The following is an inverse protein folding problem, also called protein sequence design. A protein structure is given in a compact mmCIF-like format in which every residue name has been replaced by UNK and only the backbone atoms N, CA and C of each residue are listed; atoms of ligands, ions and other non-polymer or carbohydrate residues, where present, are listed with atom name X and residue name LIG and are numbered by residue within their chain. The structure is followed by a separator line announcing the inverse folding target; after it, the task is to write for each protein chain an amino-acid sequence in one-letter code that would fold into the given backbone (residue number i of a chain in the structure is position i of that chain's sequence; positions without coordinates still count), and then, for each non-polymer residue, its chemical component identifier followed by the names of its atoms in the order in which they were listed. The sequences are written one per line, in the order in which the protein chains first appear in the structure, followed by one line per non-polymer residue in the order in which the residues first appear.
data_IF_722122153714
#
_entry.id   IF_722122153714
#
_cell.length_a   1.000
_cell.length_b   1.000
_cell.length_c   1.000
_cell.angle_alpha   90.00
_cell.angle_beta   90.00
_cell.angle_gamma   90.00
#
_symmetry.space_group_name_H-M   'P 1'
#
loop_
_entity.id
_entity.type
_entity.pdbx_description
1 polymer ?
#
# COMPACT_ATOMS: atom_id res chain seq x y z
N UNK A 1 0.95 6.48 -21.92
CA UNK A 1 2.15 5.71 -22.34
C UNK A 1 3.30 6.17 -22.10
N UNK A 2 3.20 7.50 -22.79
CA UNK A 2 5.01 7.84 -22.88
C UNK A 2 5.47 8.62 -21.66
N UNK A 3 4.84 8.99 -20.48
CA UNK A 3 5.24 9.45 -19.28
C UNK A 3 5.35 7.85 -18.80
N UNK A 4 4.38 6.97 -18.41
CA UNK A 4 4.65 5.78 -17.63
C UNK A 4 6.07 4.77 -17.96
N UNK A 5 6.26 4.89 -19.35
CA UNK A 5 7.52 4.10 -19.34
C UNK A 5 8.79 4.86 -19.25
N UNK A 6 8.92 6.07 -19.54
CA UNK A 6 10.33 6.75 -19.00
C UNK A 6 10.16 7.37 -17.86
N UNK A 7 9.03 7.66 -16.68
CA UNK A 7 9.22 7.81 -15.50
C UNK A 7 9.74 6.52 -14.14
N UNK A 8 9.96 5.50 -14.83
CA UNK A 8 9.90 3.99 -14.41
C UNK A 8 10.11 4.34 -13.45
N UNK A 9 9.41 4.37 -11.93
CA UNK A 9 9.63 5.05 -10.50
C UNK A 9 10.80 3.61 -9.99
N UNK A 10 11.45 3.55 -8.65
CA UNK A 10 12.44 2.92 -7.92
C UNK A 10 11.17 2.36 -7.09
N UNK A 11 11.05 0.50 -6.96
CA UNK A 11 10.15 -0.06 -6.21
C UNK A 11 11.30 -0.82 -5.34
N UNK A 12 11.74 -0.62 -4.16
CA UNK A 12 12.79 -1.49 -3.32
C UNK A 12 12.08 -3.13 -2.70
N UNK A 13 11.01 -2.71 -3.45
CA UNK A 13 9.81 -3.76 -2.75
C UNK A 13 8.71 -3.52 -3.33
N UNK A 14 8.18 -5.29 -3.99
CA UNK A 14 6.75 -5.41 -5.03
C UNK A 14 5.47 -4.71 -4.12
N UNK A 15 4.57 -3.95 -4.35
CA UNK A 15 3.75 -2.94 -4.02
C UNK A 15 1.97 -3.54 -4.69
N UNK A 16 0.99 -3.14 -4.29
CA UNK A 16 -0.65 -3.05 -5.03
C UNK A 16 -0.04 -3.07 -6.73
N UNK A 17 0.93 -1.66 -7.01
CA UNK A 17 1.01 -1.25 -7.88
C UNK A 17 1.43 -2.57 -9.00
N UNK A 18 2.70 -2.92 -8.68
CA UNK A 18 3.39 -4.13 -9.71
C UNK A 18 4.39 -4.85 -8.99
N UNK A 19 5.43 -5.93 -9.37
CA UNK A 19 6.52 -6.60 -9.07
C UNK A 19 7.75 -5.30 -9.19
N UNK A 20 8.91 -5.43 -8.37
CA UNK A 20 10.33 -5.43 -8.43
C UNK A 20 10.46 -6.19 -10.02
N UNK A 21 11.37 -5.48 -10.52
CA UNK A 21 12.03 -5.88 -11.24
C UNK A 21 13.60 -6.80 -11.08
N UNK A 22 14.13 -7.54 -11.84
CA UNK A 22 14.99 -8.73 -11.39
C UNK A 22 16.27 -7.97 -12.15
N UNK A 23 17.69 -8.20 -10.91
CA UNK A 23 18.76 -7.31 -11.57
C UNK A 23 19.18 -7.99 -12.73
N UNK A 24 18.66 -10.02 -12.57
CA UNK A 24 19.00 -10.49 -14.36
C UNK A 24 18.20 -10.47 -15.76
N UNK A 25 17.45 -9.90 -15.62
CA UNK A 25 16.66 -9.10 -17.10
C UNK A 25 16.87 -8.54 -17.47
N UNK A 26 16.42 -7.77 -18.72
CA UNK A 26 16.40 -6.85 -19.80
C UNK A 26 15.74 -5.52 -18.93
N UNK A 27 16.55 -4.50 -19.06
CA UNK A 27 16.07 -3.19 -19.08
C UNK A 27 16.83 -3.37 -17.54
N UNK A 28 17.40 -3.74 -17.06
CA UNK A 28 17.56 -4.01 -15.40
C UNK A 28 19.17 -2.61 -15.05
N UNK A 29 19.04 -1.67 -14.22
CA UNK A 29 19.12 -0.42 -14.15
C UNK A 29 20.49 -0.18 -13.04
N UNK A 30 21.37 0.29 -13.48
CA UNK A 30 22.49 -0.30 -12.57
C UNK A 30 23.36 1.14 -12.22
N UNK A 31 23.80 1.26 -11.33
CA UNK A 31 24.58 2.98 -10.95
C UNK A 31 25.96 2.62 -10.26
N UNK A 32 26.49 3.86 -10.81
CA UNK A 32 28.27 3.59 -10.10
C UNK A 32 28.18 3.72 -8.58
N UNK A 33 27.29 4.67 -8.13
CA UNK A 33 27.31 5.72 -6.48
C UNK A 33 26.48 4.66 -5.64
N UNK A 34 26.87 4.56 -4.44
CA UNK A 34 26.80 3.82 -3.44
C UNK A 34 25.26 4.14 -2.57
N UNK A 35 25.19 5.42 -2.37
CA UNK A 35 23.86 5.80 -1.37
C UNK A 35 22.80 6.45 -2.63
N UNK A 36 21.46 6.26 -2.41
CA UNK A 36 20.23 7.14 -2.70
C UNK A 36 19.23 7.93 -2.16
N UNK A 37 18.67 8.03 -2.60
CA UNK A 37 16.75 8.69 -2.30
C UNK A 37 16.33 7.58 -1.58
N UNK A 38 16.61 6.65 -1.73
CA UNK A 38 15.61 5.20 -0.65
C UNK A 38 16.39 5.18 0.22
N UNK A 39 18.07 5.57 0.55
CA UNK A 39 18.56 5.31 1.80
C UNK A 39 18.00 6.45 2.73
N UNK A 40 17.84 7.84 1.97
CA UNK A 40 17.39 9.05 2.82
C UNK A 40 15.85 9.01 3.72
N UNK A 41 14.96 8.08 2.95
CA UNK A 41 13.83 8.26 3.22
C UNK A 41 13.23 7.18 4.06
N UNK A 42 14.45 5.96 4.56
CA UNK A 42 14.72 4.93 5.68
C UNK A 42 14.45 5.39 6.88
N UNK A 43 14.23 5.45 7.88
CA UNK A 43 14.11 5.95 8.74
C UNK A 43 14.42 4.89 10.09
N UNK A 44 14.45 3.80 9.93
CA UNK A 44 15.13 2.29 10.15
C UNK A 44 16.90 2.50 9.67
N UNK A 45 16.82 3.38 8.68
CA UNK A 45 18.63 2.93 8.10
C UNK A 45 19.56 4.04 8.65
N UNK A 46 20.63 2.32 9.36
CA UNK A 46 21.82 3.89 10.16
C UNK A 46 23.11 3.15 9.29
N UNK A 47 23.58 4.30 8.90
CA UNK A 47 25.09 3.98 8.42
C UNK A 47 26.08 3.47 9.77
N UNK A 48 26.33 2.28 9.33
CA UNK A 48 27.42 1.76 10.14
C UNK A 48 29.48 1.39 9.72
N UNK A 49 30.17 1.92 10.38
CA UNK A 49 31.63 2.49 9.37
C UNK A 49 32.89 1.32 10.17
N UNK A 50 33.24 0.40 9.63
CA UNK A 50 34.48 -0.57 9.92
C UNK A 50 35.71 -0.29 9.44
N UNK A 51 36.44 -0.31 10.25
CA UNK A 51 38.39 -0.64 9.79
C UNK A 51 38.67 0.60 9.95
N UNK A 52 39.43 1.06 9.77
CA UNK A 52 40.90 2.09 9.70
C UNK A 52 41.19 2.00 8.75
N UNK A 53 41.70 1.95 7.68
CA UNK A 53 41.67 2.14 6.17
C UNK A 53 41.91 1.25 5.04
N UNK A 54 41.18 0.41 4.93
CA UNK A 54 39.42 1.30 4.20
C UNK A 54 38.92 1.24 4.75
N UNK A 55 37.86 1.87 4.90
CA UNK A 55 36.54 2.19 5.57
C UNK A 55 35.91 1.10 4.57
N UNK A 56 34.95 0.36 5.54
CA UNK A 56 33.64 -0.66 4.83
C UNK A 56 32.22 -0.12 5.58
N UNK A 57 31.76 0.56 4.74
CA UNK A 57 30.42 1.03 4.74
C UNK A 57 29.50 -0.04 4.68
N UNK A 58 28.47 -0.26 5.48
CA UNK A 58 27.15 -0.77 5.64
C UNK A 58 26.07 0.36 6.10
N UNK A 59 24.73 0.06 5.54
CA UNK A 59 23.61 0.79 5.67
C UNK A 59 22.64 -0.43 5.83
N UNK A 60 21.89 -0.34 7.24
CA UNK A 60 20.63 -0.98 7.14
C UNK A 60 21.62 -2.46 7.42
N UNK A 61 22.35 -2.51 7.92
CA UNK A 61 22.87 -3.94 8.33
C UNK A 61 23.63 -4.94 6.90
N UNK A 62 23.56 -3.89 6.01
CA UNK A 62 24.00 -4.33 4.69
C UNK A 62 25.09 -3.78 4.03
N UNK A 63 26.65 -4.58 3.71
CA UNK A 63 27.85 -3.85 3.10
C UNK A 63 27.19 -2.99 1.64
N UNK A 64 27.86 -2.28 1.72
CA UNK A 64 27.34 -0.69 0.47
C UNK A 64 28.79 -0.93 -0.11
N UNK A 65 29.73 -0.63 0.15
CA UNK A 65 31.00 -0.57 -0.25
C UNK A 65 31.97 -0.30 0.65
N UNK A 66 33.00 -0.45 -0.51
CA UNK A 66 34.27 -0.23 0.07
C UNK A 66 35.43 0.94 0.20
N UNK A 67 35.80 2.13 0.75
CA UNK A 67 36.24 3.43 0.43
C UNK A 67 37.37 3.79 1.13
N UNK A 68 38.51 4.14 0.92
CA UNK A 68 39.98 4.68 1.70
C UNK A 68 39.33 5.69 2.02
N UNK A 69 39.91 5.85 3.50
CA UNK A 69 39.32 7.16 4.42
C UNK A 69 39.61 8.88 3.77
N UNK A 70 40.93 8.73 2.66
CA UNK A 70 41.09 10.05 2.29
C UNK A 70 39.56 10.60 1.34
N UNK A 71 39.08 9.04 0.99
CA UNK A 71 37.65 10.09 -0.40
C UNK A 71 36.54 9.63 0.29
N UNK A 72 36.05 9.50 2.17
CA UNK A 72 35.36 9.52 2.66
C UNK A 72 35.57 10.20 4.23
N UNK A 73 35.36 11.76 3.76
CA UNK A 73 35.52 12.40 4.70
C UNK A 73 34.41 13.99 4.60
N UNK A 74 34.33 14.53 5.81
CA UNK A 74 33.18 15.33 5.74
C UNK A 74 33.83 16.74 5.26
N UNK A 75 32.54 17.13 4.46
CA UNK A 75 32.68 18.29 3.28
C UNK A 75 32.44 19.48 4.35
N UNK A 76 32.36 19.96 5.00
CA UNK A 76 31.92 20.79 6.23
C UNK A 76 33.42 21.50 6.47
N UNK A 77 33.81 22.63 6.50
CA UNK A 77 35.37 23.21 6.54
C UNK A 77 35.22 22.95 8.30
N UNK A 78 34.37 23.15 8.79
CA UNK A 78 34.43 22.78 10.90
C UNK A 78 34.62 21.82 10.82
N UNK A 79 34.41 20.65 10.23
CA UNK A 79 34.48 19.21 10.59
C UNK A 79 35.39 18.06 9.70
N UNK A 80 36.45 19.15 8.86
CA UNK A 80 37.28 18.11 7.74
C UNK A 80 38.00 17.14 8.62
N UNK A 81 38.56 17.57 9.73
CA UNK A 81 38.85 16.22 10.58
C UNK A 81 37.94 15.36 11.44
N UNK A 82 36.89 15.35 11.07
CA UNK A 82 35.64 14.25 11.60
C UNK A 82 35.93 13.14 11.21
N UNK A 83 36.19 12.07 12.21
CA UNK A 83 36.42 10.52 12.23
C UNK A 83 35.20 9.93 12.10
N UNK A 84 34.97 9.12 11.68
CA UNK A 84 33.90 8.10 12.10
C UNK A 84 33.99 7.43 13.21
N UNK A 85 33.31 7.01 13.85
CA UNK A 85 33.33 6.07 15.03
C UNK A 85 32.92 4.96 14.32
N UNK A 86 33.06 3.70 14.66
CA UNK A 86 33.20 2.53 14.35
C UNK A 86 31.89 1.64 15.22
N UNK A 87 31.84 2.29 16.56
CA UNK A 87 30.93 1.94 17.76
C UNK A 87 29.92 2.71 17.57
N UNK A 88 29.73 3.71 16.43
CA UNK A 88 28.35 4.65 16.87
C UNK A 88 27.26 4.24 15.04
N UNK A 89 26.28 4.19 15.31
CA UNK A 89 25.60 4.48 13.99
C UNK A 89 24.56 6.07 13.63
N UNK A 90 25.19 6.17 12.18
CA UNK A 90 24.74 7.65 11.91
C UNK A 90 23.23 7.43 11.36
N UNK A 91 21.96 7.88 11.94
CA UNK A 91 21.10 8.47 11.20
C UNK A 91 21.06 9.36 9.76
N UNK A 92 20.20 8.90 8.21
CA UNK A 92 20.35 9.56 7.39
C UNK A 92 19.57 11.03 7.70
N UNK A 93 20.20 12.31 7.05
CA UNK A 93 19.76 13.10 6.92
C UNK A 93 20.43 14.36 5.48
N UNK A 94 19.62 15.18 5.63
CA UNK A 94 19.28 16.38 3.91
C UNK A 94 19.46 14.99 2.95
N UNK A 95 19.47 15.78 1.55
CA UNK A 95 19.20 15.44 0.47
C UNK A 95 20.31 14.56 0.01
N UNK A 96 20.09 12.80 -0.49
CA UNK A 96 21.37 12.46 -1.48
C UNK A 96 21.15 12.92 -2.30
N UNK A 97 22.44 13.34 -2.60
CA UNK A 97 22.70 13.37 -4.20
C UNK A 97 23.36 12.11 -5.08
N UNK A 98 22.85 11.79 -6.15
CA UNK A 98 22.70 10.64 -6.75
C UNK A 98 23.53 10.34 -7.73
N UNK A 99 24.92 10.68 -7.65
CA UNK A 99 26.35 10.33 -8.40
C UNK A 99 27.51 10.32 -7.62
N UNK A 100 28.64 9.73 -8.28
CA UNK A 100 29.92 9.69 -7.24
C UNK A 100 30.48 11.09 -7.05
N UNK A 101 30.63 10.91 -5.81
CA UNK A 101 31.19 12.54 -5.59
C UNK A 101 29.99 12.99 -5.18
N UNK A 102 28.82 13.45 -5.13
CA UNK A 102 27.57 13.94 -4.78
C UNK A 102 27.32 14.25 -3.01
N UNK A 103 26.47 14.75 -2.82
CA UNK A 103 27.00 15.12 -0.89
C UNK A 103 25.74 14.52 -0.72
N UNK A 104 26.12 13.17 0.47
CA UNK A 104 25.03 12.20 1.04
C UNK A 104 25.64 12.84 2.46
N UNK A 105 24.26 12.50 3.53
CA UNK A 105 24.35 13.40 4.98
C UNK A 105 24.04 12.05 5.80
N UNK A 106 24.62 12.23 6.86
CA UNK A 106 24.58 11.37 8.25
C UNK A 106 24.54 11.93 9.38
N UNK A 107 23.97 11.95 10.37
CA UNK A 107 23.80 12.17 11.92
C UNK A 107 25.03 11.86 12.13
N UNK A 108 25.54 12.70 13.23
CA UNK A 108 26.42 12.34 14.16
C UNK A 108 25.80 12.36 15.68
N UNK A 109 26.69 11.84 16.76
CA UNK A 109 26.32 11.70 17.69
C UNK A 109 25.64 13.05 18.79
N UNK A 110 25.61 14.28 18.02
CA UNK A 110 25.07 15.49 18.02
C UNK A 110 23.62 15.78 17.97
N UNK A 111 23.73 14.83 16.72
CA UNK A 111 22.33 15.29 15.73
C UNK A 111 22.95 16.05 14.78
N UNK A 112 24.12 16.83 14.96
CA UNK A 112 24.66 17.51 13.45
C UNK A 112 24.63 16.95 12.55
N UNK A 113 24.19 17.45 11.06
CA UNK A 113 24.18 17.09 9.66
C UNK A 113 25.66 16.53 8.82
N UNK A 114 26.50 15.65 8.96
CA UNK A 114 27.24 15.40 8.48
C UNK A 114 27.14 15.46 6.85
N UNK A 115 27.69 16.21 6.37
CA UNK A 115 28.13 16.22 4.25
C UNK A 115 29.09 15.19 4.01
N UNK A 116 29.29 14.20 3.46
CA UNK A 116 30.34 13.49 3.08
C UNK A 116 30.06 13.19 1.19
N UNK A 117 31.27 13.16 0.65
CA UNK A 117 31.14 12.67 -0.49
C UNK A 117 30.16 10.90 -0.80
N UNK A 118 29.22 10.93 -1.77
CA UNK A 118 28.82 9.82 -1.80
C UNK A 118 29.81 8.86 -2.54
N UNK A 119 30.71 7.61 -2.17
CA UNK A 119 31.72 6.96 -2.81
C UNK A 119 31.11 6.27 -4.15
N UNK A 120 31.64 5.88 -4.34
CA UNK A 120 31.79 4.78 -5.80
C UNK A 120 31.02 3.29 -5.24
N UNK A 121 30.73 2.67 -5.94
CA UNK A 121 30.52 1.27 -5.13
C UNK A 121 31.91 0.78 -5.74
N UNK A 122 32.37 -0.06 -4.69
CA UNK A 122 33.68 -0.59 -4.83
C UNK A 122 33.91 -1.89 -3.69
N UNK A 123 34.91 -2.94 -4.44
CA UNK A 123 34.68 -3.88 -3.78
C UNK A 123 36.42 -4.60 -4.02
N UNK A 124 37.14 -4.36 -3.22
CA UNK A 124 38.89 -5.42 -3.46
C UNK A 124 38.33 -6.86 -3.15
N UNK A 125 39.18 -7.47 -3.99
CA UNK A 125 39.02 -8.69 -4.15
C UNK A 125 39.35 -9.73 -3.35
N UNK A 126 40.51 -9.09 -2.29
CA UNK A 126 40.83 -9.83 -1.05
C UNK A 126 39.98 -9.44 0.22
N UNK A 127 38.67 -9.06 0.18
CA UNK A 127 38.01 -9.14 1.07
C UNK A 127 36.75 -9.88 1.83
N UNK A 128 37.06 -10.22 3.08
CA UNK A 128 36.18 -11.16 3.87
C UNK A 128 34.72 -11.06 3.73
N UNK A 129 34.42 -9.85 3.63
CA UNK A 129 33.24 -9.22 3.30
C UNK A 129 32.36 -8.87 1.96
N UNK A 130 32.38 -10.05 1.09
CA UNK A 130 31.74 -9.87 0.08
C UNK A 130 30.21 -9.71 0.01
N UNK A 131 29.43 -8.68 -0.73
CA UNK A 131 27.89 -8.88 -0.70
C UNK A 131 27.60 -10.27 -1.19
N UNK A 132 25.95 -10.49 0.01
CA UNK A 132 25.64 -10.91 -0.48
C UNK A 132 25.24 -11.93 -1.78
N UNK A 133 24.76 -11.18 -2.98
CA UNK A 133 24.42 -11.64 -4.40
C UNK A 133 25.62 -10.57 -5.33
N UNK A 134 26.35 -11.22 -5.58
CA UNK A 134 27.31 -10.77 -6.97
C UNK A 134 27.10 -11.29 -8.27
N UNK A 135 26.56 -10.46 -9.41
CA UNK A 135 26.60 -11.12 -10.72
C UNK A 135 27.47 -10.42 -11.50
N UNK A 136 28.19 -11.35 -12.58
CA UNK A 136 28.72 -11.15 -13.77
C UNK A 136 28.00 -9.68 -14.47
N UNK A 137 28.76 -8.65 -14.85
CA UNK A 137 28.37 -7.96 -15.89
C UNK A 137 29.42 -7.89 -16.76
N UNK A 138 29.63 -9.05 -17.64
CA UNK A 138 30.50 -9.33 -18.85
C UNK A 138 30.42 -8.08 -19.97
N UNK A 139 30.96 -7.64 -19.77
CA UNK A 139 30.81 -6.43 -20.95
C UNK A 139 31.32 -7.05 -22.63
N UNK A 140 31.59 -8.03 -22.79
CA UNK A 140 32.48 -8.71 -24.11
C UNK A 140 31.04 -9.05 -24.68
N UNK A 141 29.75 -9.26 -24.32
CA UNK A 141 28.63 -9.10 -24.90
C UNK A 141 27.43 -8.09 -25.30
N UNK A 142 27.90 -7.02 -25.11
CA UNK A 142 27.51 -5.72 -25.54
C UNK A 142 26.35 -5.84 -24.20
N UNK A 143 25.89 -6.49 -23.25
CA UNK A 143 25.12 -6.40 -22.34
C UNK A 143 24.94 -4.84 -21.88
N UNK A 144 24.91 -4.09 -21.71
CA UNK A 144 25.02 -2.95 -20.93
C UNK A 144 24.94 -1.88 -21.99
N UNK A 145 24.00 -1.07 -21.99
CA UNK A 145 23.99 0.42 -22.89
C UNK A 145 24.36 1.57 -21.45
N UNK A 146 25.40 2.48 -21.69
CA UNK A 146 25.18 3.59 -20.58
C UNK A 146 24.09 5.03 -20.74
N UNK A 147 23.48 5.37 -19.25
CA UNK A 147 22.34 5.68 -19.46
C UNK A 147 23.48 7.78 -18.95
N UNK A 148 23.15 8.83 -20.16
CA UNK A 148 23.43 9.84 -19.71
C UNK A 148 24.87 10.03 -19.55
N UNK A 149 26.04 9.50 -20.71
CA UNK A 149 27.37 9.62 -20.05
C UNK A 149 27.85 11.00 -20.48
N UNK A 150 27.19 12.29 -20.70
CA UNK A 150 27.36 13.52 -21.39
C UNK A 150 26.78 14.39 -20.15
N UNK A 151 26.18 14.03 -19.17
CA UNK A 151 25.13 14.92 -17.63
C UNK A 151 26.20 14.60 -16.93
N UNK A 152 25.56 16.27 -16.03
CA UNK A 152 26.61 16.39 -14.78
C UNK A 152 26.79 14.95 -13.67
N UNK A 153 26.03 14.13 -13.99
CA UNK A 153 25.65 13.14 -12.36
C UNK A 153 26.03 11.56 -13.08
N UNK A 154 27.29 11.49 -13.77
CA UNK A 154 28.20 9.85 -13.73
C UNK A 154 27.01 8.75 -14.66
N UNK A 155 26.85 8.37 -15.54
CA UNK A 155 26.35 7.59 -15.62
C UNK A 155 25.64 6.40 -14.76
N UNK A 156 24.39 5.71 -14.72
CA UNK A 156 23.91 4.35 -14.95
C UNK A 156 24.58 3.72 -15.78
N UNK A 157 23.99 2.47 -16.37
CA UNK A 157 23.82 1.21 -16.93
C UNK A 157 22.43 1.24 -17.02
N UNK A 158 21.84 0.31 -18.74
CA UNK A 158 21.01 -0.31 -18.29
C UNK A 158 21.34 -1.81 -19.31
N UNK A 159 20.52 -3.30 -18.45
CA UNK A 159 20.92 -3.93 -19.40
C UNK A 159 20.08 -4.13 -20.65
N UNK A 160 20.79 -4.73 -21.81
CA UNK A 160 19.62 -4.68 -23.06
C UNK A 160 19.11 -6.06 -23.79
N UNK A 161 19.55 -6.71 -22.83
CA UNK A 161 19.54 -8.39 -22.77
C UNK A 161 19.54 -9.19 -21.12
N UNK A 162 18.90 -9.97 -21.53
CA UNK A 162 18.56 -11.37 -19.94
C UNK A 162 20.41 -11.46 -19.55
N UNK A 163 20.86 -11.74 -18.45
CA UNK A 163 22.38 -11.81 -17.84
C UNK A 163 21.99 -13.46 -17.48
N UNK A 164 22.95 -13.79 -18.23
CA UNK A 164 23.87 -15.18 -18.40
C UNK A 164 24.15 -15.81 -16.35
N UNK A 165 24.54 -15.15 -15.85
CA UNK A 165 25.13 -15.83 -14.24
C UNK A 165 24.30 -16.18 -13.49
N UNK A 166 25.31 -17.53 -13.19
CA UNK A 166 24.50 -18.44 -12.33
C UNK A 166 24.19 -18.07 -10.99
N UNK A 167 24.61 -16.94 -11.00
CA UNK A 167 23.98 -16.04 -9.44
C UNK A 167 22.88 -15.52 -9.93
N UNK A 168 22.30 -15.66 -11.43
CA UNK A 168 20.32 -14.78 -11.39
C UNK A 168 19.87 -15.79 -11.03
N UNK A 169 19.98 -17.00 -10.58
CA UNK A 169 19.07 -18.18 -9.94
C UNK A 169 18.92 -18.14 -8.86
N UNK A 170 20.00 -17.26 -7.46
CA UNK A 170 19.90 -17.44 -6.16
C UNK A 170 19.39 -16.62 -5.69
N UNK A 171 19.47 -15.36 -6.46
CA UNK A 171 18.98 -13.91 -6.25
C UNK A 171 17.04 -14.27 -5.78
N UNK A 172 16.74 -13.90 -4.75
CA UNK A 172 14.82 -13.53 -5.05
C UNK A 172 14.63 -12.68 -5.56
N UNK A 173 13.44 -13.02 -6.24
CA UNK A 173 12.38 -11.98 -7.06
C UNK A 173 11.72 -10.93 -5.93
N UNK A 174 11.15 -11.13 -4.76
CA UNK A 174 11.21 -10.66 -3.93
C UNK A 174 11.75 -10.26 -2.53
N UNK A 175 10.79 -9.67 -1.52
CA UNK A 175 11.60 -9.39 -0.58
C UNK A 175 13.25 -8.78 -0.21
N UNK A 176 13.29 -8.10 -1.56
CA UNK A 176 15.19 -8.61 -1.53
C UNK A 176 15.84 -6.82 -0.95
N UNK A 177 15.55 -7.52 0.35
CA UNK A 177 16.74 -6.39 1.11
C UNK A 177 17.50 -6.35 1.04
N UNK A 178 18.79 -7.24 0.87
CA UNK A 178 19.87 -7.69 0.65
C UNK A 178 20.07 -6.46 -0.98
N UNK A 179 21.16 -6.01 -1.22
CA UNK A 179 21.66 -4.91 -2.64
C UNK A 179 22.39 -6.27 -3.36
N UNK A 180 21.91 -5.89 -4.69
CA UNK A 180 23.16 -6.95 -5.69
C UNK A 180 23.88 -5.99 -6.63
N UNK A 181 24.94 -6.43 -6.74
CA UNK A 181 26.00 -5.80 -7.23
C UNK A 181 26.19 -6.57 -8.10
N UNK A 182 27.11 -5.85 -9.29
CA UNK A 182 27.50 -5.96 -10.32
C UNK A 182 28.81 -5.98 -10.83
N UNK A 183 29.33 -7.00 -11.11
CA UNK A 183 31.07 -7.12 -11.34
C UNK A 183 31.33 -6.36 -12.73
N UNK A 184 31.71 -5.31 -13.30
CA UNK A 184 32.35 -5.33 -14.97
C UNK A 184 33.86 -6.22 -15.40
N UNK A 185 33.99 -6.05 -16.41
CA UNK A 185 35.07 -7.05 -16.82
C UNK A 185 36.12 -6.13 -16.52
N UNK A 186 36.33 -4.73 -16.33
CA UNK A 186 37.34 -4.22 -15.74
C UNK A 186 37.80 -4.38 -14.77
N UNK A 187 37.23 -4.62 -13.72
CA UNK A 187 36.95 -4.65 -11.90
C UNK A 187 35.88 -3.90 -10.97
N UNK A 188 35.66 -2.99 -12.49
CA UNK A 188 34.73 -1.65 -11.25
C UNK A 188 33.39 -2.37 -11.16
N UNK A 189 32.64 -2.00 -10.17
CA UNK A 189 31.35 -2.34 -9.66
C UNK A 189 30.43 -1.27 -9.87
N UNK A 190 28.91 -1.71 -10.25
CA UNK A 190 27.93 -0.86 -10.08
C UNK A 190 26.51 -2.04 -9.22
N UNK A 191 26.06 -0.79 -8.52
CA UNK A 191 24.57 -1.97 -7.68
C UNK A 191 23.31 -1.55 -8.48
N UNK A 192 22.65 -2.63 -8.43
CA UNK A 192 21.22 -2.63 -9.21
C UNK A 192 20.22 -1.62 -8.49
N UNK A 193 19.48 -0.87 -9.27
CA UNK A 193 18.63 0.06 -9.04
C UNK A 193 17.26 -0.41 -9.23
N UNK A 194 16.45 -1.19 -7.98
CA UNK A 194 15.52 -1.77 -8.81
C UNK A 194 14.24 -1.00 -8.71
N UNK A 195 13.36 -1.43 -10.23
CA UNK A 195 12.56 -0.24 -10.62
C UNK A 195 10.93 -1.17 -11.03
N UNK A 196 9.85 -0.27 -11.30
CA UNK A 196 8.80 -1.13 -11.13
C UNK A 196 8.66 -2.29 -12.56
N UNK A 197 8.95 -2.93 -12.53
CA UNK A 197 8.64 -4.13 -14.18
C UNK A 197 7.11 -3.65 -14.21
N UNK A 198 7.26 -3.11 -15.51
CA UNK A 198 5.80 -2.60 -16.26
C UNK A 198 5.13 -3.94 -16.98
N UNK A 199 4.37 -4.43 -17.18
CA UNK A 199 3.42 -5.16 -17.78
C UNK A 199 2.34 -4.32 -18.86
N UNK A 200 2.32 -4.93 -19.96
CA UNK A 200 1.84 -4.30 -21.21
C UNK A 200 0.57 -5.16 -21.34
N UNK A 201 -0.96 -4.42 -21.07
CA UNK A 201 -1.99 -4.75 -20.79
C UNK A 201 -3.22 -4.17 -22.06
N UNK A 202 -3.03 -4.21 -23.27
CA UNK A 202 -4.16 -3.33 -23.68
C UNK A 202 -5.17 -3.86 -24.30
N UNK A 203 -6.38 -3.10 -25.32
CA UNK A 203 -6.74 -3.90 -26.05
C UNK A 203 -6.68 -4.58 -26.75
N UNK A 204 -5.88 -4.37 -27.61
CA UNK A 204 -4.70 -4.96 -29.16
C UNK A 204 -3.61 -6.37 -28.07
N UNK A 205 -3.58 -6.23 -26.98
CA UNK A 205 -2.68 -7.19 -27.00
C UNK A 205 -3.19 -7.66 -25.44
N UNK A 206 -4.17 -7.78 -24.44
CA UNK A 206 -4.59 -8.24 -23.40
C UNK A 206 -3.56 -9.00 -22.99
N UNK A 207 -2.98 -8.55 -21.51
CA UNK A 207 -2.20 -9.51 -20.42
C UNK A 207 -2.95 -10.88 -20.44
N UNK A 208 -2.66 -11.74 -21.13
CA UNK A 208 -3.35 -13.16 -21.08
C UNK A 208 -3.32 -13.92 -19.27
N UNK A 209 -2.68 -13.90 -18.66
CA UNK A 209 -2.57 -13.63 -16.80
C UNK A 209 -3.29 -13.21 -16.42
N UNK A 210 -4.05 -11.53 -17.13
CA UNK A 210 -4.24 -10.85 -16.31
C UNK A 210 -3.73 -10.00 -14.87
N UNK A 211 -2.26 -10.57 -15.24
CA UNK A 211 -1.28 -10.45 -14.00
C UNK A 211 -1.33 -11.33 -12.72
N UNK A 212 -1.55 -12.33 -13.05
CA UNK A 212 -1.63 -13.77 -12.37
C UNK A 212 -0.42 -13.98 -11.43
N UNK A 213 0.95 -13.86 -12.58
CA UNK A 213 2.32 -14.64 -12.49
C UNK A 213 2.75 -13.24 -11.68
N UNK A 214 2.42 -11.98 -11.61
CA UNK A 214 3.28 -10.97 -11.17
C UNK A 214 2.24 -11.23 -9.54
N UNK A 215 1.30 -11.87 -8.86
CA UNK A 215 0.64 -11.85 -7.66
C UNK A 215 1.68 -13.22 -7.53
N UNK A 216 2.11 -14.15 -7.98
CA UNK A 216 2.38 -15.10 -7.68
C UNK A 216 4.48 -14.92 -7.31
N UNK A 217 4.63 -14.35 -8.10
CA UNK A 217 6.20 -13.60 -8.26
C UNK A 217 6.73 -12.92 -6.65
N UNK A 218 5.07 -11.98 -6.59
CA UNK A 218 5.01 -10.94 -4.97
C UNK A 218 4.57 -11.36 -4.07
N UNK A 219 4.33 -12.93 -3.81
CA UNK A 219 3.49 -13.00 -2.90
C UNK A 219 2.56 -12.52 -2.43
N UNK A 220 1.65 -12.30 -3.51
CA UNK A 220 0.44 -11.32 -2.86
C UNK A 220 0.26 -9.94 -2.57
N UNK A 221 1.58 -9.61 -2.56
CA UNK A 221 1.66 -8.14 -2.55
C UNK A 221 1.15 -7.01 -3.69
N UNK A 222 1.25 -7.65 -4.95
CA UNK A 222 0.77 -7.25 -5.97
C UNK A 222 -0.09 -7.72 -6.76
N UNK A 223 -1.35 -6.65 -6.82
CA UNK A 223 -2.85 -6.59 -7.47
C UNK A 223 -2.80 -7.06 -8.95
N UNK A 224 -3.71 -7.90 -9.54
CA UNK A 224 -3.84 -8.27 -10.88
C UNK A 224 -4.57 -7.15 -11.01
N UNK A 225 -4.00 -6.89 -12.79
CA UNK A 225 -4.13 -6.24 -13.77
C UNK A 225 -5.57 -6.36 -14.64
N UNK A 226 -6.62 -6.68 -13.61
CA UNK A 226 -7.96 -7.25 -14.24
C UNK A 226 -8.92 -5.77 -14.93
N UNK A 227 -9.38 -5.66 -16.09
CA UNK A 227 -10.35 -4.63 -16.35
C UNK A 227 -11.87 -5.23 -16.09
N UNK A 228 -12.72 -4.61 -16.20
CA UNK A 228 -13.97 -4.66 -16.02
C UNK A 228 -14.13 -4.45 -17.58
N UNK A 229 -15.51 -5.53 -17.78
CA UNK A 229 -15.81 -5.83 -19.35
C UNK A 229 -17.16 -4.19 -19.34
N UNK A 230 -16.83 -3.83 -20.67
CA UNK A 230 -17.35 -2.54 -20.85
C UNK A 230 -17.33 -2.04 -22.55
N UNK A 231 -18.90 -1.40 -22.69
CA UNK A 231 -18.92 -1.28 -24.45
C UNK A 231 -17.29 -0.70 -25.10
N UNK A 232 -16.20 -0.20 -24.64
CA UNK A 232 -14.91 0.08 -25.18
C UNK A 232 -14.32 -0.99 -25.31
N UNK A 233 -14.55 -2.36 -24.70
CA UNK A 233 -13.27 -3.47 -24.50
C UNK A 233 -14.28 -4.50 -24.55
N UNK A 234 -15.40 -4.66 -25.12
CA UNK A 234 -15.55 -5.94 -25.38
C UNK A 234 -15.61 -6.62 -26.27
N UNK A 235 -15.23 -6.49 -27.75
CA UNK A 235 -15.02 -7.39 -28.52
C UNK A 235 -13.46 -7.77 -28.63
N UNK A 236 -12.64 -7.48 -27.13
CA UNK A 236 -11.10 -7.55 -27.26
C UNK A 236 -11.35 -8.02 -25.63
N UNK A 237 -12.30 -7.99 -24.96
CA UNK A 237 -11.99 -8.35 -23.60
C UNK A 237 -11.85 -9.92 -23.45
N UNK A 238 -10.47 -10.80 -23.06
CA UNK A 238 -9.98 -11.93 -22.92
C UNK A 238 -10.31 -12.19 -21.69
N UNK A 239 -11.00 -12.90 -21.26
CA UNK A 239 -11.01 -13.81 -19.81
C UNK A 239 -9.52 -14.92 -19.60
N UNK A 240 -9.34 -14.05 -18.57
CA UNK A 240 -7.93 -14.82 -17.98
C UNK A 240 -8.45 -15.83 -17.99
N UNK A 241 -6.97 -16.75 -18.06
CA UNK A 241 -7.63 -18.79 -17.70
C UNK A 241 -6.63 -18.80 -16.32
N UNK A 242 -5.73 -17.57 -15.79
CA UNK A 242 -4.73 -17.58 -15.01
C UNK A 242 -5.22 -16.75 -13.99
N UNK A 243 -5.72 -15.46 -13.95
CA UNK A 243 -5.68 -14.33 -13.50
C UNK A 243 -6.03 -14.36 -11.73
N UNK A 244 -5.08 -14.38 -11.02
CA UNK A 244 -5.50 -14.13 -9.88
C UNK A 244 -5.61 -15.78 -8.96
N UNK A 245 -5.30 -16.83 -10.04
CA UNK A 245 -5.75 -18.07 -9.13
C UNK A 245 -4.66 -18.14 -8.13
N UNK A 246 -5.38 -17.95 -6.90
CA UNK A 246 -4.31 -18.55 -5.85
C UNK A 246 -4.06 -19.79 -6.14
N UNK A 247 -3.25 -20.76 -5.77
CA UNK A 247 -2.93 -22.14 -6.34
C UNK A 247 -3.59 -23.15 -5.32
N UNK A 248 -4.95 -23.10 -4.91
CA UNK A 248 -5.70 -24.85 -4.78
C UNK A 248 -7.29 -24.28 -5.69
N UNK A 249 -7.74 -25.68 -5.08
CA UNK A 249 -8.90 -25.69 -5.49
C UNK A 249 -10.33 -24.75 -4.27
N UNK A 250 -9.77 -23.57 -3.91
CA UNK A 250 -10.43 -23.31 -2.58
C UNK A 250 -11.06 -22.32 -3.10
N UNK A 251 -11.22 -21.98 -4.63
CA UNK A 251 -11.95 -20.59 -5.08
C UNK A 251 -13.84 -20.67 -5.03
N UNK A 252 -14.10 -21.61 -4.57
CA UNK A 252 -15.62 -21.42 -3.83
C UNK A 252 -15.84 -21.80 -2.64
N UNK A 253 -14.82 -21.68 -2.01
CA UNK A 253 -14.81 -21.28 -0.39
C UNK A 253 -15.70 -20.11 0.17
N UNK A 254 -16.64 -20.14 0.23
CA UNK A 254 -17.31 -18.67 1.11
C UNK A 254 -17.28 -18.80 2.47
N UNK A 255 -17.14 -17.47 2.99
CA UNK A 255 -17.04 -17.26 4.29
C UNK A 255 -18.16 -15.86 4.70
N UNK A 256 -19.15 -16.03 5.62
CA UNK A 256 -19.60 -15.56 6.01
C UNK A 256 -19.69 -14.50 6.90
N UNK A 257 -19.20 -13.15 7.06
CA UNK A 257 -18.29 -12.01 7.72
C UNK A 257 -19.88 -11.67 8.72
N UNK A 258 -19.55 -12.94 9.71
CA UNK A 258 -20.22 -12.89 11.32
C UNK A 258 -18.79 -13.09 12.40
N UNK A 259 -19.30 -13.39 13.45
CA UNK A 259 -18.77 -12.46 14.45
C UNK A 259 -17.63 -13.74 14.63
N UNK A 260 -17.74 -15.45 14.28
CA UNK A 260 -17.27 -16.48 14.53
C UNK A 260 -16.14 -16.51 13.25
N UNK A 261 -16.47 -16.23 12.03
CA UNK A 261 -15.62 -16.10 11.63
C UNK A 261 -14.60 -15.06 11.49
N UNK A 262 -15.01 -13.70 11.60
CA UNK A 262 -13.95 -12.45 12.13
C UNK A 262 -13.25 -12.84 13.11
N UNK A 263 -13.31 -13.29 14.39
CA UNK A 263 -12.07 -14.01 15.37
C UNK A 263 -11.76 -14.73 14.96
N UNK A 264 -11.97 -15.79 14.02
CA UNK A 264 -10.96 -17.19 13.35
C UNK A 264 -10.30 -16.62 12.74
N UNK A 265 -10.83 -15.63 11.77
CA UNK A 265 -9.44 -14.78 10.87
C UNK A 265 -8.34 -14.23 11.99
N UNK A 266 -8.82 -13.27 12.88
CA UNK A 266 -7.63 -12.75 13.78
C UNK A 266 -6.87 -14.16 14.33
N UNK A 267 -7.57 -14.93 15.01
CA UNK A 267 -6.99 -15.63 15.07
C UNK A 267 -5.91 -16.52 14.47
N UNK A 268 -5.91 -16.76 13.12
CA UNK A 268 -5.27 -17.80 12.33
C UNK A 268 -4.00 -16.60 11.76
N UNK A 269 -4.24 -15.49 11.33
CA UNK A 269 -3.32 -14.57 10.86
C UNK A 269 -2.71 -13.33 11.81
N UNK A 270 -3.58 -13.37 12.58
CA UNK A 270 -2.91 -12.48 13.25
C UNK A 270 -3.36 -10.71 13.21
N UNK A 271 -4.30 -10.62 11.37
CA UNK A 271 -4.07 -9.38 11.34
C UNK A 271 -5.61 -9.24 12.29
N UNK A 272 -5.90 -7.70 12.30
CA UNK A 272 -6.90 -6.94 13.06
C UNK A 272 -7.98 -6.63 12.49
N UNK A 273 -9.06 -7.60 12.00
CA UNK A 273 -10.52 -7.39 11.31
C UNK A 273 -11.41 -7.15 12.02
N UNK A 274 -11.98 -5.91 12.02
CA UNK A 274 -13.39 -5.05 12.77
C UNK A 274 -13.89 -4.63 12.13
N UNK A 275 -15.19 -5.02 12.32
CA UNK A 275 -16.37 -4.29 12.48
C UNK A 275 -16.30 -2.45 13.07
N UNK A 276 -17.29 -1.88 11.92
CA UNK A 276 -17.33 -0.58 12.30
C UNK A 276 -18.88 -0.10 13.08
N UNK A 277 -18.71 -0.14 13.91
CA UNK A 277 -19.75 0.85 14.60
C UNK A 277 -19.94 2.25 15.05
N UNK A 278 -20.74 2.59 15.50
CA UNK A 278 -20.73 4.56 16.64
C UNK A 278 -20.36 5.75 15.42
N UNK A 279 -20.30 5.47 14.19
CA UNK A 279 -20.09 6.60 13.43
C UNK A 279 -21.51 7.50 13.13
N UNK A 280 -21.53 8.36 13.53
CA UNK A 280 -22.83 9.67 13.49
C UNK A 280 -22.96 9.89 11.92
N UNK A 281 -24.76 10.25 11.85
CA UNK A 281 -24.99 10.70 10.66
C UNK A 281 -24.87 11.96 10.50
N UNK A 282 -25.29 12.78 11.56
CA UNK A 282 -24.35 14.33 11.95
C UNK A 282 -23.02 14.00 12.94
N UNK A 283 -22.00 14.50 12.89
CA UNK A 283 -20.96 14.47 14.07
C UNK A 283 -21.24 15.43 15.25
N UNK A 284 -20.50 15.73 15.99
CA UNK A 284 -20.64 16.35 16.86
C UNK A 284 -19.87 18.24 16.86
N UNK A 285 -19.85 18.77 15.58
CA UNK A 285 -19.51 19.74 14.96
C UNK A 285 -20.45 20.08 14.26
N UNK A 286 -21.94 19.61 13.79
CA UNK A 286 -22.74 19.22 12.90
C UNK A 286 -22.29 19.11 11.68
N UNK A 287 -21.24 18.28 11.26
CA UNK A 287 -21.27 17.81 10.21
C UNK A 287 -21.74 16.37 9.75
N UNK A 288 -22.43 16.60 8.79
CA UNK A 288 -23.47 15.64 8.94
C UNK A 288 -23.70 14.86 7.19
N UNK A 289 -23.92 13.71 7.19
CA UNK A 289 -24.02 12.80 5.57
C UNK A 289 -24.46 13.46 5.10
N UNK A 290 -24.34 13.81 3.71
CA UNK A 290 -25.58 14.02 2.71
C UNK A 290 -26.91 13.13 2.35
N UNK A 291 -27.80 14.16 2.22
CA UNK A 291 -29.31 13.11 2.08
C UNK A 291 -29.49 11.92 1.89
N UNK A 292 -30.47 11.53 1.53
CA UNK A 292 -30.17 10.14 1.04
C UNK A 292 -30.85 10.45 -0.38
N UNK A 293 -31.81 11.62 -0.49
CA UNK A 293 -31.82 11.92 -2.25
C UNK A 293 -31.49 12.81 -2.65
N UNK A 294 -29.66 13.43 -1.97
CA UNK A 294 -29.24 13.73 -2.53
C UNK A 294 -28.55 12.48 -3.87
N UNK A 295 -28.69 13.14 -5.51
CA UNK A 295 -28.34 12.42 -6.48
C UNK A 295 -27.09 11.84 -6.69
N UNK A 296 -27.13 10.79 -6.96
CA UNK A 296 -26.51 9.66 -7.19
C UNK A 296 -25.62 9.08 -5.79
N UNK A 297 -26.16 9.70 -4.64
CA UNK A 297 -25.60 9.15 -3.22
C UNK A 297 -26.15 7.45 -2.59
N UNK A 298 -24.95 7.14 -2.27
CA UNK A 298 -25.84 5.93 -1.63
C UNK A 298 -26.01 6.16 -0.11
N UNK A 299 -26.93 5.71 0.21
CA UNK A 299 -27.09 5.64 1.79
C UNK A 299 -27.35 4.42 2.39
N UNK A 300 -26.57 4.26 3.33
CA UNK A 300 -27.13 2.90 4.17
C UNK A 300 -28.07 2.93 5.59
N UNK A 301 -29.07 1.86 5.20
CA UNK A 301 -29.45 1.64 6.60
C UNK A 301 -30.03 0.35 7.31
N UNK A 302 -30.17 0.40 8.74
CA UNK A 302 -29.77 -0.73 9.67
C UNK A 302 -31.62 -0.96 9.69
N UNK A 303 -31.38 -2.20 9.60
CA UNK A 303 -32.75 -2.75 10.07
C UNK A 303 -32.97 -2.76 11.70
N UNK A 304 -33.76 -2.57 12.13
CA UNK A 304 -34.51 -2.77 14.11
C UNK A 304 -36.15 -3.13 13.32
N UNK A 305 -36.28 -3.64 15.09
CA UNK A 305 -38.05 -4.15 15.48
C UNK A 305 -38.49 -2.52 14.73
N UNK A 306 -40.01 -2.96 14.12
CA UNK A 306 -40.91 -1.78 14.08
C UNK A 306 -41.06 -1.49 15.72
N UNK A 307 -41.22 -1.80 16.90
CA UNK A 307 -41.75 -1.75 17.82
C UNK A 307 -40.94 -0.16 18.43
N UNK A 308 -39.55 -0.41 17.90
CA UNK A 308 -38.66 0.59 18.27
C UNK A 308 -38.76 1.62 17.19
N UNK A 309 -39.30 1.76 15.87
CA UNK A 309 -39.35 2.69 15.37
C UNK A 309 -39.71 3.98 16.04
N UNK A 310 -39.15 5.02 15.36
CA UNK A 310 -39.78 6.81 15.63
C UNK A 310 -39.73 7.38 14.32
N UNK A 311 -40.85 7.02 13.53
CA UNK A 311 -40.99 7.11 12.08
C UNK A 311 -40.65 8.55 11.78
N UNK A 312 -39.53 9.16 11.23
CA UNK A 312 -39.64 10.26 10.78
C UNK A 312 -40.72 11.14 9.75
N UNK A 313 -41.11 12.05 10.63
CA UNK A 313 -42.10 12.85 9.33
C UNK A 313 -41.86 13.82 8.28
N UNK A 314 -41.73 13.19 7.15
CA UNK A 314 -41.04 13.79 5.95
C UNK A 314 -42.51 14.12 4.81
N UNK A 315 -42.26 14.50 3.92
CA UNK A 315 -43.21 15.33 2.50
C UNK A 315 -43.29 13.45 1.83
N UNK A 316 -44.83 13.36 1.48
CA UNK A 316 -45.28 12.50 1.06
C UNK A 316 -44.16 12.07 -0.21
N UNK A 317 -43.70 12.81 -0.93
CA UNK A 317 -42.77 11.97 -1.52
C UNK A 317 -41.56 11.57 -1.62
N UNK A 318 -40.55 11.91 -0.64
CA UNK A 318 -40.04 11.39 -0.05
C UNK A 318 -39.73 10.24 0.72
N UNK A 319 -41.03 10.33 1.13
CA UNK A 319 -41.74 9.06 1.88
C UNK A 319 -41.59 8.01 0.66
N UNK A 320 -42.60 7.94 0.01
CA UNK A 320 -42.77 7.25 -1.22
C UNK A 320 -41.24 6.73 -1.91
N UNK A 321 -40.57 8.04 -2.41
CA UNK A 321 -39.51 7.60 -2.81
C UNK A 321 -38.22 6.60 -2.14
N UNK A 322 -37.82 6.93 -0.99
CA UNK A 322 -37.04 6.04 0.00
C UNK A 322 -37.73 4.59 0.63
N UNK A 323 -38.86 4.58 0.58
CA UNK A 323 -39.27 3.30 0.92
C UNK A 323 -39.85 2.20 -0.20
N UNK A 324 -39.96 3.22 -1.14
CA UNK A 324 -39.44 2.27 -2.44
C UNK A 324 -38.64 1.84 -2.78
N UNK A 325 -37.26 3.05 -2.76
CA UNK A 325 -35.69 2.09 -3.25
C UNK A 325 -35.50 1.22 -1.81
N UNK A 326 -35.63 1.41 -0.82
CA UNK A 326 -35.48 0.35 0.43
C UNK A 326 -36.36 -1.40 -0.07
N UNK A 327 -38.06 -0.95 -0.52
CA UNK A 327 -38.16 -1.89 -0.71
C UNK A 327 -37.91 -2.69 -2.00
N UNK A 328 -37.20 -1.70 -2.87
CA UNK A 328 -36.51 -2.45 -4.54
C UNK A 328 -34.96 -2.88 -4.77
N UNK A 329 -34.44 -2.67 -3.54
CA UNK A 329 -33.08 -3.04 -3.27
C UNK A 329 -32.71 -4.31 -3.80
N UNK A 330 -31.80 -4.39 -4.36
CA UNK A 330 -31.02 -5.80 -4.54
C UNK A 330 -30.10 -6.38 -3.71
N UNK A 331 -30.00 -5.71 -2.41
CA UNK A 331 -29.30 -5.99 -1.06
C UNK A 331 -29.68 -6.67 -0.48
N UNK A 332 -28.93 -8.01 -0.23
CA UNK A 332 -29.52 -9.14 0.07
C UNK A 332 -29.12 -9.36 2.00
N UNK A 333 -28.01 -8.14 2.34
CA UNK A 333 -27.57 -8.41 3.85
C UNK A 333 -28.74 -8.23 4.46
N UNK A 334 -28.95 -8.91 5.93
CA UNK A 334 -29.85 -9.25 7.02
C UNK A 334 -29.89 -7.95 7.66
N UNK A 335 -28.56 -7.11 7.57
CA UNK A 335 -28.84 -6.74 8.93
C UNK A 335 -28.87 -5.23 8.44
N UNK A 336 -28.22 -4.99 7.22
CA UNK A 336 -28.32 -3.69 6.63
C UNK A 336 -28.52 -3.33 5.16
N UNK A 337 -29.18 -2.64 4.80
CA UNK A 337 -29.10 -2.19 3.08
C UNK A 337 -28.77 -1.25 2.93
N UNK A 338 -27.99 -1.26 1.39
CA UNK A 338 -28.01 0.06 0.73
C UNK A 338 -28.79 0.35 -0.30
N UNK A 339 -29.09 1.53 -0.56
CA UNK A 339 -30.05 2.19 -1.84
C UNK A 339 -29.17 3.75 -2.29
N UNK A 340 -29.82 3.77 -3.68
CA UNK A 340 -28.85 4.59 -4.21
C UNK A 340 -29.92 5.61 -4.77
N UNK A 341 -29.64 6.67 -4.86
CA UNK A 341 -30.79 7.68 -5.51
C UNK A 341 -30.20 7.97 -6.91
N UNK A 342 -31.12 8.32 -7.65
CA UNK A 342 -31.04 8.49 -9.10
C UNK A 342 -29.59 9.74 -9.07
N UNK A 343 -28.87 9.16 -10.28
CA UNK A 343 -27.76 10.52 -10.90
C UNK A 343 -29.00 11.48 -11.17
N UNK A 344 -29.96 11.73 -12.18
CA UNK A 344 -30.88 12.21 -12.72
C UNK A 344 -31.23 13.52 -11.83
N UNK A 345 -31.55 12.54 -10.42
CA UNK A 345 -32.67 13.35 -9.30
C UNK A 345 -34.11 12.84 -9.45
N UNK A 346 -34.57 12.55 -10.65
CA UNK A 346 -36.09 12.58 -10.96
C UNK A 346 -35.87 11.11 -11.89
N UNK A 347 -36.04 10.10 -11.49
CA UNK A 347 -36.80 8.86 -12.32
C UNK A 347 -38.33 8.70 -11.84
N UNK A 348 -39.04 8.46 -12.83
CA UNK A 348 -40.59 8.19 -12.82
C UNK A 348 -41.14 7.81 -11.38
N UNK A 349 -41.39 8.43 -10.49
CA UNK A 349 -42.30 7.94 -8.99
C UNK A 349 -40.93 8.43 -8.00
N UNK A 350 -39.65 8.63 -8.07
CA UNK A 350 -39.14 9.03 -7.31
C UNK A 350 -38.79 10.63 -7.18
N UNK A 351 -39.18 11.08 -6.21
CA UNK A 351 -39.50 12.37 -5.98
C UNK A 351 -38.95 13.02 -4.75
N UNK A 352 -37.66 13.26 -3.83
CA UNK A 352 -37.92 14.30 -2.39
C UNK A 352 -38.17 15.69 -2.33
N UNK A 353 -38.44 15.98 -1.24
CA UNK A 353 -39.17 17.18 -1.32
C UNK A 353 -37.62 17.85 -0.64
N UNK A 354 -37.00 19.11 -1.12
CA UNK A 354 -36.55 19.85 -0.53
C UNK A 354 -36.35 20.38 0.98
N UNK A 355 -37.34 20.18 0.80
CA UNK A 355 -37.55 20.71 3.12
C UNK A 355 -36.86 19.42 3.64
N UNK A 356 -37.27 18.61 3.29
CA UNK A 356 -36.70 17.61 3.95
C UNK A 356 -35.17 17.14 4.17
N UNK A 357 -34.31 18.01 3.52
CA UNK A 357 -32.86 17.42 3.33
C UNK A 357 -31.88 18.08 4.90
N UNK A 358 -33.15 18.84 5.67
CA UNK A 358 -32.62 19.27 7.37
C UNK A 358 -32.90 17.91 8.44
N UNK A 359 -33.34 16.87 7.25
CA UNK A 359 -32.92 15.56 8.20
C UNK A 359 -32.28 14.51 8.32
N UNK A 360 -31.11 14.20 8.84
CA UNK A 360 -30.34 13.68 8.41
C UNK A 360 -30.62 12.33 9.13
N UNK A 361 -30.88 12.71 10.66
CA UNK A 361 -31.40 11.09 11.14
C UNK A 361 -32.86 10.69 10.35
N UNK A 362 -33.20 9.69 9.64
CA UNK A 362 -34.54 9.13 9.37
C UNK A 362 -34.96 7.52 9.62
N UNK A 363 -35.89 7.73 10.76
CA UNK A 363 -36.51 6.33 10.81
C UNK A 363 -37.57 6.36 9.77
N UNK A 364 -37.56 4.91 9.23
CA UNK A 364 -38.70 4.46 8.23
C UNK A 364 -39.58 3.21 8.47
N UNK A 365 -40.73 2.72 8.49
CA UNK A 365 -41.17 1.73 8.40
C UNK A 365 -41.52 1.07 6.96
N UNK A 366 -40.67 0.02 6.41
CA UNK A 366 -40.89 -0.57 5.14
C UNK A 366 -41.77 -1.89 5.30
N UNK A 367 -42.45 -2.30 5.19
CA UNK A 367 -43.36 -3.76 4.71
C UNK A 367 -43.84 -3.75 6.60
N UNK A 368 -43.08 -4.52 7.11
CA UNK A 368 -42.79 -4.72 8.76
C UNK A 368 -41.93 -4.55 9.53
N UNK A 369 -40.41 -3.81 9.00
CA UNK A 369 -39.18 -3.35 9.48
C UNK A 369 -38.80 -2.16 9.67
N UNK A 370 -38.00 -1.52 10.74
CA UNK A 370 -38.09 -0.36 10.59
C UNK A 370 -36.99 -0.29 9.95
N UNK A 371 -36.56 0.66 9.53
CA UNK A 371 -34.85 0.92 8.65
C UNK A 371 -34.62 2.34 9.16
N UNK A 372 -33.47 2.03 10.03
CA UNK A 372 -32.83 3.45 10.47
C UNK A 372 -31.88 3.56 9.50
N UNK A 373 -31.50 5.14 9.21
CA UNK A 373 -30.40 5.81 8.22
C UNK A 373 -29.20 5.43 9.29
N UNK A 374 -28.47 5.38 8.30
CA UNK A 374 -27.00 4.92 9.54
C UNK A 374 -25.67 5.54 8.58
N UNK A 375 -24.06 5.80 9.34
CA UNK A 375 -23.35 6.38 8.36
C UNK A 375 -22.90 4.58 7.39
N UNK A 376 -22.21 5.38 6.06
CA UNK A 376 -22.02 4.66 5.21
C UNK A 376 -21.22 3.33 5.24
N UNK A 377 -20.69 3.23 6.37
CA UNK A 377 -19.57 2.40 6.50
C UNK A 377 -20.23 1.58 8.13
N UNK A 378 -21.32 2.07 8.32
CA UNK A 378 -22.08 1.41 9.26
C UNK A 378 -21.75 -0.42 9.25
N UNK A 379 -21.26 -1.09 10.21
CA UNK A 379 -21.04 -2.52 9.81
C UNK A 379 -20.41 -2.93 8.69
N UNK A 380 -19.53 -2.19 7.91
CA UNK A 380 -18.04 -2.55 7.00
C UNK A 380 -17.18 -3.24 7.95
N UNK A 381 -16.36 -4.01 7.59
CA UNK A 381 -15.88 -4.70 7.80
C UNK A 381 -14.28 -4.63 7.09
N UNK A 382 -13.05 -4.40 7.75
CA UNK A 382 -11.81 -3.75 7.40
C UNK A 382 -10.66 -4.39 8.01
N UNK A 383 -9.61 -4.44 7.08
CA UNK A 383 -8.73 -5.45 8.04
C UNK A 383 -7.79 -3.81 8.41
N UNK A 384 -7.44 -3.50 9.85
CA UNK A 384 -7.79 -2.70 10.18
C UNK A 384 -5.52 -2.69 10.85
N UNK A 385 -5.11 -4.02 10.10
CA UNK A 385 -3.73 -3.97 10.84
C UNK A 385 -2.82 -3.09 10.45
N UNK A 386 -2.84 -2.77 9.52
CA UNK A 386 -1.99 -0.96 9.22
C UNK A 386 -2.13 0.09 10.27
N UNK A 387 -3.65 0.08 9.94
CA UNK A 387 -3.90 1.23 11.20
C UNK A 387 -3.63 0.65 12.66
N UNK A 388 -3.28 -0.48 13.17
CA UNK A 388 -3.16 -0.59 14.45
C UNK A 388 -1.77 -0.12 14.57
N UNK A 389 -0.92 -0.16 13.97
CA UNK A 389 0.32 0.57 13.92
C UNK A 389 0.94 1.71 14.01
N UNK A 390 0.19 2.55 13.30
CA UNK A 390 0.34 4.01 12.79
C UNK A 390 -1.08 4.94 12.85
N UNK A 391 -2.09 4.06 14.14
CA UNK A 391 -2.72 4.81 14.74
C UNK A 391 -2.21 6.38 16.09
N UNK A 392 -2.51 6.91 15.84
CA UNK A 392 -1.84 8.77 16.60
C UNK A 392 -2.39 8.59 18.50
N UNK A 393 -3.33 7.73 18.22
CA UNK A 393 -3.96 7.65 19.83
C UNK A 393 -3.41 6.30 20.32
N UNK A 394 -2.21 5.62 19.91
CA UNK A 394 -1.79 4.03 20.09
C UNK A 394 -2.40 3.02 19.01
N UNK A 395 -1.85 1.72 19.26
CA UNK A 395 -1.82 0.66 18.78
C UNK A 395 -3.14 -0.05 19.38
N UNK A 396 -3.20 -0.19 20.79
CA UNK A 396 -4.21 -0.23 21.61
C UNK A 396 -6.24 -0.25 21.54
N UNK A 397 -6.08 0.89 20.81
CA UNK A 397 -7.16 1.30 20.54
C UNK A 397 -7.98 0.72 19.43
N UNK A 398 -6.99 0.53 18.49
CA UNK A 398 -7.53 -0.33 17.09
C UNK A 398 -7.07 -1.79 17.94
N UNK A 399 -6.56 -2.44 18.68
CA UNK A 399 -6.74 -3.89 18.65
C UNK A 399 -7.04 -4.52 19.98
N UNK A 400 -7.40 -3.86 20.83
CA UNK A 400 -8.37 -4.15 22.11
C UNK A 400 -9.84 -4.84 21.63
N UNK A 401 -10.52 -4.26 20.35
CA UNK A 401 -11.72 -5.14 20.19
C UNK A 401 -11.36 -6.87 19.91
N UNK A 402 -10.56 -6.97 18.88
CA UNK A 402 -9.98 -8.03 18.55
C UNK A 402 -9.48 -9.10 19.53
N UNK A 403 -8.50 -8.33 20.30
CA UNK A 403 -7.80 -8.98 21.45
C UNK A 403 -9.05 -9.72 22.63
N UNK A 404 -9.93 -9.15 22.63
CA UNK A 404 -11.25 -9.13 23.77
C UNK A 404 -12.29 -10.31 22.83
N UNK A 405 -11.63 -10.77 22.20
CA UNK A 405 -12.96 -11.55 21.22
C UNK A 405 -14.45 -10.76 20.92
N UNK A 406 -14.35 -9.23 20.60
CA UNK A 406 -14.93 -8.05 19.82
C UNK A 406 -15.06 -7.85 18.67
N UNK A 407 -15.84 -8.21 17.78
CA UNK A 407 -16.00 -7.70 16.14
C UNK A 407 -16.02 -6.59 15.79
N UNK A 408 -16.30 -5.45 16.83
CA UNK A 408 -16.84 -4.22 16.19
C UNK A 408 -15.58 -3.33 17.12
N UNK A 409 -15.40 -2.52 16.28
CA UNK A 409 -14.38 -1.18 16.60
C UNK A 409 -15.76 -0.40 16.72
N UNK A 410 -15.72 0.37 17.94
CA UNK A 410 -17.00 1.66 18.76
C UNK A 410 -16.18 2.84 18.11
N UNK A 411 -16.45 3.44 17.15
CA UNK A 411 -16.13 4.72 16.96
C UNK A 411 -16.27 5.50 17.91
N UNK A 412 -15.37 6.27 18.61
CA UNK A 412 -15.54 7.60 19.96
C UNK A 412 -16.25 8.51 19.10
N UNK A 413 -16.96 9.04 18.21
CA UNK A 413 -17.41 10.41 18.29
C UNK A 413 -17.74 11.27 19.41
N UNK A 414 -18.02 10.95 20.27
CA UNK A 414 -18.73 11.36 21.65
C UNK A 414 -17.77 10.29 22.72
N UNK A 415 -16.54 11.07 23.67
CA UNK A 415 -16.17 10.69 24.62
C UNK A 415 -17.08 10.75 25.79
N UNK A 416 -17.30 9.66 26.29
CA UNK A 416 -18.16 10.02 27.96
C UNK A 416 -17.34 10.46 28.83
N UNK A 417 -15.91 10.49 28.45
CA UNK A 417 -15.21 11.51 30.01
C UNK A 417 -14.49 12.30 29.44
N UNK A 418 -14.46 13.45 29.89
CA UNK A 418 -14.42 14.70 29.25
C UNK A 418 -12.81 14.84 29.28
N UNK A 419 -11.92 14.46 29.28
CA UNK A 419 -10.46 14.21 29.44
C UNK A 419 -10.29 14.35 27.51
N UNK A 420 -11.08 13.42 26.94
CA UNK A 420 -10.85 12.91 25.77
C UNK A 420 -11.33 13.86 24.49
N UNK A 421 -10.57 14.71 23.42
CA UNK A 421 -11.63 15.37 22.16
C UNK A 421 -12.40 13.90 21.49
N UNK A 422 -13.27 14.32 21.17
CA UNK A 422 -14.46 14.15 20.02
C UNK A 422 -13.63 13.66 18.79
N UNK A 423 -14.43 12.44 18.19
CA UNK A 423 -13.73 12.33 17.06
C UNK A 423 -15.00 12.66 15.84
N UNK A 424 -14.31 13.75 15.52
CA UNK A 424 -15.73 14.33 14.25
C UNK A 424 -15.50 13.12 13.24
N UNK A 425 -16.36 13.20 12.06
CA UNK A 425 -16.37 11.78 11.41
C UNK A 425 -15.30 11.92 9.54
N UNK A 426 -15.07 13.49 9.41
CA UNK A 426 -13.85 13.68 9.03
C UNK A 426 -12.49 12.88 8.81
N UNK A 427 -12.42 13.15 10.73
CA UNK A 427 -10.91 11.94 11.00
C UNK A 427 -11.40 10.71 10.06
N UNK A 428 -12.58 9.77 10.46
CA UNK A 428 -12.63 8.66 9.73
C UNK A 428 -12.49 8.56 8.23
N UNK A 429 -13.22 9.65 7.74
CA UNK A 429 -12.98 9.83 5.93
C UNK A 429 -11.56 9.58 5.40
N UNK A 430 -10.88 10.78 6.34
CA UNK A 430 -9.39 10.89 6.16
C UNK A 430 -8.56 9.91 6.14
N UNK A 431 -9.21 8.72 6.87
CA UNK A 431 -8.52 7.42 6.88
C UNK A 431 -8.80 5.93 6.36
N UNK A 432 -10.42 6.27 6.08
CA UNK A 432 -10.66 5.32 6.37
C UNK A 432 -10.34 4.57 4.56
N UNK A 433 -10.24 4.77 3.75
CA UNK A 433 -9.37 4.73 2.45
C UNK A 433 -8.05 4.08 2.81
N UNK A 434 -7.43 4.49 3.43
CA UNK A 434 -6.53 3.25 4.08
C UNK A 434 -6.13 2.17 4.44
N UNK A 435 -7.78 1.57 4.75
CA UNK A 435 -7.90 0.32 5.50
C UNK A 435 -8.99 -0.61 4.11
N UNK A 436 -8.06 -1.95 3.71
CA UNK A 436 -9.00 -2.75 3.14
C UNK A 436 -10.38 -3.03 3.25
N UNK A 437 -11.27 -2.47 2.54
CA UNK A 437 -12.54 -2.93 3.09
C UNK A 437 -12.76 -4.75 2.91
N UNK A 438 -13.58 -5.36 3.10
CA UNK A 438 -13.43 -6.75 2.97
C UNK A 438 -14.98 -7.17 2.92
N UNK A 439 -15.56 -6.59 3.41
CA UNK A 439 -17.28 -6.81 2.97
C UNK A 439 -17.88 -5.92 4.35
N UNK A 440 -19.12 -6.09 4.51
CA UNK A 440 -19.89 -6.13 5.53
C UNK A 440 -20.49 -7.24 6.19
N UNK A 441 -20.88 -6.68 7.89
CA UNK A 441 -21.26 -7.61 8.94
C UNK A 441 -22.63 -8.60 8.25
N UNK A 442 -22.36 -10.00 8.19
CA UNK A 442 -23.65 -10.60 7.46
C UNK A 442 -23.48 -10.91 5.69
N UNK A 443 -22.70 -10.02 5.24
CA UNK A 443 -22.11 -10.71 3.34
C UNK A 443 -21.59 -11.51 3.82
N UNK A 444 -21.63 -12.44 2.43
CA UNK A 444 -20.92 -13.93 2.17
C UNK A 444 -19.87 -13.45 1.09
N UNK A 445 -18.66 -13.63 1.36
CA UNK A 445 -17.60 -13.38 0.57
C UNK A 445 -16.96 -14.68 0.20
N UNK A 446 -15.93 -14.45 -0.92
CA UNK A 446 -14.90 -15.78 -1.03
C UNK A 446 -13.56 -15.64 -0.55
N UNK A 447 -12.90 -16.82 -0.19
CA UNK A 447 -11.91 -16.53 0.96
C UNK A 447 -11.48 -15.87 -0.07
N UNK A 448 -10.96 -16.33 -1.50
CA UNK A 448 -9.69 -15.37 -2.67
C UNK A 448 -9.95 -13.85 -2.41
N UNK A 449 -11.42 -12.73 -2.15
CA UNK A 449 -11.39 -12.05 -1.99
C UNK A 449 -11.41 -11.59 -0.84
N UNK A 450 -10.16 -12.17 0.72
CA UNK A 450 -9.79 -11.78 1.59
C UNK A 450 -8.09 -11.40 1.30
N UNK A 451 -7.85 -9.96 1.35
CA UNK A 451 -6.48 -9.47 0.41
C UNK A 451 -5.25 -10.42 1.52
N UNK A 452 -4.16 -11.00 0.39
CA UNK A 452 -3.25 -11.69 0.26
C UNK A 452 -2.38 -11.68 1.69
N UNK A 453 -2.77 -10.63 2.94
CA UNK A 453 -1.84 -9.77 3.48
C UNK A 453 -1.41 -11.04 4.64
N UNK A 454 -2.28 -11.57 4.77
CA UNK A 454 -2.42 -12.26 6.19
C UNK A 454 -2.95 -13.83 5.84
N UNK A 455 -2.70 -14.52 5.10
CA UNK A 455 -3.79 -16.06 5.13
C UNK A 455 -2.44 -16.88 4.76
N UNK A 456 -1.52 -16.25 4.29
CA UNK A 456 -0.04 -17.13 4.58
C UNK A 456 -0.26 -18.19 5.63
N UNK A 457 -0.72 -18.90 5.94
CA UNK A 457 -0.92 -20.01 6.94
C UNK A 457 0.82 -21.18 6.23
N UNK A 458 1.41 -21.30 7.13
CA UNK A 458 2.86 -22.22 7.15
C UNK A 458 2.81 -23.72 6.51
#
# INVERSE_FOLDING_TARGET
EFWRKRTNPRLPESTVMGTQGHPCTALSKWRPYTFDREDDEWEAGHLTVFGDDPLILYFADQVRTVVARADFRVKNTGYSNYNFSTSFEYAPCGTYYEYVGGNVGFRDENGDCLYVPNPPVHFPVEYEHLPSYVVSLNTTENILEPIDMNGRYLGGYVTIKKLKDAECSTIPHENQKSKVFGKLSDGSWLQFEPRLKLAENTISNPLGDGGGSAVVLSDGKTSCANAPRTFLNEDQCVLSKSACQFASSSSELTLTLDDATIHELYNITGNFINGIKGLPVVDDLGDGLLHPCSPGIRSRWERHDVDICDETVMGIGTNISLTSLLRNSGDSNLFIRDIYYPELGIVDGVTCNITDFDFPEIDLIVDDDCWRRVHHDYLSIYDMTYWSTKHLGGPYNIQKWAMNNETFLIYPSKHPIRKASNHPTHRWDENSHKFPLLGRYGDTIKLIDLSPVGLLTD
#
